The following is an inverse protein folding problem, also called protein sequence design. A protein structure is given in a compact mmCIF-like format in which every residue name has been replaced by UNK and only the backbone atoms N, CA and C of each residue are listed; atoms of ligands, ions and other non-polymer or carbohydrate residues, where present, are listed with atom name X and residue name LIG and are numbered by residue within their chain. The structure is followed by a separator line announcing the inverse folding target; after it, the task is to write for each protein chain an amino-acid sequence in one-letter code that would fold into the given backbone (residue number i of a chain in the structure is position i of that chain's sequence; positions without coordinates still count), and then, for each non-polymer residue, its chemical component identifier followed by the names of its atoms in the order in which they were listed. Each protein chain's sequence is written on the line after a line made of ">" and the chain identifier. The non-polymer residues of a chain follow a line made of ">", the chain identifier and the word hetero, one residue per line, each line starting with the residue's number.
data_IF_049896635451
#
_entry.id   IF_049896635451
#
_cell.length_a   1.000
_cell.length_b   1.000
_cell.length_c   1.000
_cell.angle_alpha   90.00
_cell.angle_beta   90.00
_cell.angle_gamma   90.00
#
_symmetry.space_group_name_H-M   'P 1'
#
loop_
_entity.id
_entity.type
_entity.pdbx_description
1 polymer ?
#
# COMPACT_ATOMS: atom_id res chain seq x y z
N UNK A 1 3.08 -7.34 -8.13
CA UNK A 1 3.55 -5.68 -7.85
C UNK A 1 3.72 -6.23 -6.60
N UNK A 2 4.89 -5.86 -5.70
CA UNK A 2 5.21 -6.34 -4.43
C UNK A 2 4.85 -4.88 -3.91
N UNK A 3 3.97 -4.52 -3.10
CA UNK A 3 3.76 -3.08 -2.16
C UNK A 3 3.91 -3.58 -0.50
N UNK A 4 4.42 -2.27 -0.47
CA UNK A 4 4.77 -2.36 1.61
C UNK A 4 3.19 -1.76 1.73
N UNK A 5 2.26 -2.08 2.61
CA UNK A 5 0.98 -1.90 2.87
C UNK A 5 1.33 -0.97 4.38
N UNK A 6 0.92 0.08 4.82
CA UNK A 6 0.74 0.65 6.22
C UNK A 6 -0.42 1.20 6.51
N UNK A 7 -1.04 1.18 5.65
CA UNK A 7 -2.59 1.48 5.77
C UNK A 7 -3.70 1.44 4.59
N UNK A 8 -4.78 1.22 4.89
CA UNK A 8 -5.97 0.79 3.55
C UNK A 8 -7.38 1.88 4.44
N UNK A 9 -7.57 2.68 3.94
CA UNK A 9 -9.14 3.15 4.47
C UNK A 9 -10.06 3.35 3.41
N UNK A 10 -10.99 4.20 3.79
CA UNK A 10 -12.06 4.36 2.97
C UNK A 10 -12.85 5.60 3.22
N UNK A 11 -12.51 6.55 2.60
CA UNK A 11 -13.27 7.98 2.82
C UNK A 11 -14.50 7.94 2.20
N UNK A 12 -15.51 8.11 3.28
CA UNK A 12 -16.99 8.38 2.64
C UNK A 12 -17.56 9.50 3.04
N UNK A 13 -18.76 9.49 2.63
CA UNK A 13 -19.39 11.25 2.92
C UNK A 13 -20.53 11.60 1.94
N UNK A 14 -20.75 12.87 1.88
CA UNK A 14 -21.84 13.29 0.84
C UNK A 14 -21.14 14.56 0.57
N UNK A 15 -21.10 14.54 -1.07
CA UNK A 15 -20.85 16.00 -1.91
C UNK A 15 -21.58 17.06 -1.13
N UNK A 16 -20.82 18.19 -0.46
CA UNK A 16 -21.36 19.78 -0.35
C UNK A 16 -22.04 19.96 -1.63
N UNK A 17 -21.64 20.19 -2.61
CA UNK A 17 -22.72 20.59 -3.72
C UNK A 17 -23.78 19.77 -3.78
N UNK A 18 -24.06 18.60 -3.95
CA UNK A 18 -25.23 18.16 -4.05
C UNK A 18 -25.55 16.86 -3.29
N UNK A 19 -25.24 16.59 -2.69
CA UNK A 19 -25.45 15.87 -1.19
C UNK A 19 -25.09 14.02 -2.28
N UNK A 20 -24.66 14.00 -2.96
CA UNK A 20 -24.22 12.65 -3.70
C UNK A 20 -23.32 11.80 -2.27
N UNK A 21 -23.44 10.75 -2.18
CA UNK A 21 -23.13 9.67 -1.60
C UNK A 21 -21.43 9.32 -2.12
N UNK A 22 -20.32 9.27 -1.55
CA UNK A 22 -18.90 9.14 -2.40
C UNK A 22 -18.07 8.03 -1.22
N UNK A 23 -17.29 7.42 -2.04
CA UNK A 23 -16.51 6.49 -1.67
C UNK A 23 -15.06 6.31 -2.05
N UNK A 24 -14.08 6.75 -1.37
CA UNK A 24 -12.70 6.82 -1.97
C UNK A 24 -12.06 6.06 -1.18
N UNK A 25 -11.71 4.28 -1.50
CA UNK A 25 -10.45 3.47 -1.12
C UNK A 25 -9.24 4.01 -1.29
N UNK A 26 -8.71 4.12 -0.44
CA UNK A 26 -7.06 4.17 -0.56
C UNK A 26 -5.79 3.32 -0.09
N UNK A 27 -5.19 3.07 -0.22
CA UNK A 27 -4.15 2.27 0.36
C UNK A 27 -2.86 3.30 0.48
N UNK A 28 -2.00 2.90 1.71
CA UNK A 28 -0.58 3.89 1.37
C UNK A 28 0.30 2.88 2.13
N UNK A 29 1.14 3.53 0.76
CA UNK A 29 2.04 2.52 0.67
C UNK A 29 3.36 3.01 0.84
N UNK A 30 4.58 2.81 1.05
CA UNK A 30 5.93 2.90 1.48
C UNK A 30 6.73 2.60 0.85
N UNK A 31 7.27 3.88 0.21
CA UNK A 31 8.52 2.80 -1.00
C UNK A 31 9.71 3.76 -0.11
N UNK A 32 10.79 3.29 -0.86
CA UNK A 32 11.79 3.86 -0.50
C UNK A 32 12.09 5.16 -1.05
N UNK A 33 12.66 5.94 0.37
CA UNK A 33 12.51 7.45 -0.01
C UNK A 33 13.82 7.62 -1.60
N UNK A 34 13.76 8.71 -2.29
CA UNK A 34 14.01 8.82 -3.52
C UNK A 34 14.83 10.67 -3.06
N UNK A 35 16.47 10.67 -3.23
CA UNK A 35 16.67 12.17 -3.47
C UNK A 35 16.67 12.63 -4.88
N UNK A 36 15.56 13.81 -4.18
CA UNK A 36 15.28 14.71 -5.57
C UNK A 36 16.24 16.20 -5.24
N UNK A 37 16.65 16.73 -6.47
CA UNK A 37 17.67 17.25 -6.68
C UNK A 37 17.54 17.83 -8.19
N UNK A 38 17.10 18.85 -8.41
CA UNK A 38 16.92 19.96 -9.69
C UNK A 38 17.04 21.18 -9.01
N UNK A 39 16.91 22.07 -9.90
CA UNK A 39 17.02 23.33 -10.43
C UNK A 39 16.80 24.18 -8.85
N UNK A 40 15.40 23.94 -8.64
CA UNK A 40 14.50 24.68 -7.94
C UNK A 40 14.21 24.11 -6.65
N UNK A 41 14.52 22.33 -6.62
CA UNK A 41 14.15 22.22 -5.11
C UNK A 41 15.35 20.79 -5.34
N UNK A 42 15.75 21.09 -3.89
CA UNK A 42 16.60 19.61 -3.45
C UNK A 42 15.67 18.96 -2.38
N UNK A 43 15.65 17.59 -2.30
CA UNK A 43 15.10 16.94 -0.82
C UNK A 43 16.14 15.67 -0.97
N UNK A 44 16.97 15.62 0.23
CA UNK A 44 17.73 14.08 0.59
C UNK A 44 17.44 13.92 2.09
N UNK A 45 17.42 13.03 1.56
CA UNK A 45 16.79 11.69 3.00
C UNK A 45 16.86 10.37 2.95
N UNK A 46 16.39 9.49 3.99
CA UNK A 46 16.70 8.13 4.12
C UNK A 46 15.21 8.12 4.37
N UNK A 47 15.28 6.34 4.36
CA UNK A 47 13.51 5.70 4.83
C UNK A 47 12.92 5.50 3.92
N UNK A 48 11.25 4.99 4.33
CA UNK A 48 10.51 5.32 3.51
C UNK A 48 10.01 6.37 3.30
N UNK A 49 8.75 6.46 2.29
CA UNK A 49 8.07 7.59 1.64
C UNK A 49 6.94 7.80 1.47
N UNK A 50 5.79 8.01 1.91
CA UNK A 50 4.39 7.56 1.68
C UNK A 50 3.62 7.92 0.70
N UNK A 51 3.25 7.21 -0.22
CA UNK A 51 2.32 7.05 -1.28
C UNK A 51 0.80 6.76 -1.29
N UNK A 52 0.34 7.25 -1.13
CA UNK A 52 -1.36 6.66 -1.52
C UNK A 52 -1.92 5.98 -2.83
N UNK A 53 -2.67 4.91 -2.81
CA UNK A 53 -3.02 4.36 -4.08
C UNK A 53 -4.42 4.17 -3.76
N UNK A 54 -5.30 4.14 -4.93
CA UNK A 54 -6.24 4.24 -5.08
C UNK A 54 -6.58 2.88 -5.26
N UNK A 55 -7.92 1.98 -4.39
CA UNK A 55 -8.50 0.63 -4.43
C UNK A 55 -9.49 0.69 -5.21
N UNK A 56 -9.86 -0.19 -6.10
CA UNK A 56 -11.10 -0.57 -6.58
C UNK A 56 -11.86 -0.48 -5.57
N UNK A 57 -12.97 -0.35 -5.67
CA UNK A 57 -14.16 -0.34 -4.45
C UNK A 57 -15.03 -1.43 -4.52
N UNK A 58 -14.49 -2.60 -5.73
CA UNK A 58 -15.06 -3.55 -5.27
C UNK A 58 -14.16 -4.60 -4.83
N UNK A 59 -12.90 -4.45 -4.45
CA UNK A 59 -12.17 -5.03 -4.23
C UNK A 59 -11.68 -4.65 -2.58
N UNK A 60 -11.51 -3.59 -2.08
CA UNK A 60 -11.54 -2.83 -0.70
C UNK A 60 -12.19 -3.65 0.18
N UNK A 61 -13.45 -4.06 0.37
CA UNK A 61 -13.37 -5.18 1.54
C UNK A 61 -12.74 -6.53 2.03
N UNK A 62 -12.42 -6.94 0.18
CA UNK A 62 -11.60 -7.40 0.73
C UNK A 62 -9.84 -7.53 1.09
N UNK A 63 -9.28 -6.62 0.77
CA UNK A 63 -8.14 -6.03 1.26
C UNK A 63 -8.01 -5.58 2.34
N UNK A 64 -9.34 -4.96 2.85
CA UNK A 64 -8.89 -4.41 3.75
C UNK A 64 -8.96 -5.65 5.25
N UNK A 65 -10.25 -6.50 5.15
CA UNK A 65 -10.20 -7.72 5.78
C UNK A 65 -8.54 -8.48 6.02
N UNK A 66 -7.97 -8.63 4.78
CA UNK A 66 -6.46 -9.40 5.02
C UNK A 66 -5.61 -8.66 5.10
N UNK A 67 -5.90 -7.21 5.13
CA UNK A 67 -4.52 -6.13 5.54
C UNK A 67 -4.96 -6.50 7.77
N UNK A 68 -6.25 -6.51 7.95
CA UNK A 68 -6.65 -6.40 9.16
C UNK A 68 -5.96 -7.70 10.00
N UNK A 69 -5.80 -8.42 9.03
CA UNK A 69 -5.75 -10.13 9.82
C UNK A 69 -4.22 -9.93 9.78
N UNK A 70 -3.38 -9.75 8.95
CA UNK A 70 -1.93 -9.58 9.33
C UNK A 70 -1.03 -8.49 9.76
N UNK A 71 -2.16 -7.93 9.80
CA UNK A 71 -1.17 -6.02 10.65
C UNK A 71 -1.25 -5.81 12.08
N UNK A 72 0.18 -6.37 12.58
CA UNK A 72 0.64 -6.28 13.96
C UNK A 72 1.40 -4.88 13.79
N UNK A 73 1.19 -3.81 13.90
CA UNK A 73 2.49 -2.87 14.61
C UNK A 73 3.28 -2.51 13.48
N UNK A 74 3.31 -3.38 12.16
CA UNK A 74 4.50 -3.05 11.26
C UNK A 74 3.42 -3.28 9.89
N UNK A 75 3.75 -2.52 8.94
CA UNK A 75 3.58 -2.38 7.76
C UNK A 75 3.49 -4.03 7.32
N UNK A 76 2.67 -4.18 5.70
CA UNK A 76 2.30 -5.78 5.66
C UNK A 76 3.15 -5.68 4.11
N UNK A 77 3.88 -6.88 3.48
CA UNK A 77 3.74 -6.74 2.05
C UNK A 77 3.17 -7.52 1.48
N UNK A 78 2.27 -6.65 0.75
CA UNK A 78 1.15 -7.64 -0.61
C UNK A 78 1.56 -8.13 -1.69
N UNK A 79 1.55 -9.24 -2.96
CA UNK A 79 1.67 -8.75 -4.18
C UNK A 79 -0.01 -8.46 -4.55
N UNK A 80 0.10 -7.58 -5.29
CA UNK A 80 -1.20 -7.04 -5.53
C UNK A 80 -1.08 -6.74 -7.30
N UNK A 81 -2.37 -6.81 -8.27
CA UNK A 81 -2.80 -6.35 -9.33
C UNK A 81 -3.14 -4.81 -9.30
N UNK A 82 -2.93 -4.19 -10.28
CA UNK A 82 -3.61 -2.57 -10.50
C UNK A 82 -3.65 -2.60 -12.00
N UNK A 83 -4.50 -1.53 -12.16
CA UNK A 83 -5.25 -0.82 -13.46
C UNK A 83 -5.35 0.62 -13.32
N UNK A 84 -5.73 0.89 -14.48
CA UNK A 84 -5.84 2.06 -15.00
C UNK A 84 -6.78 2.68 -14.79
N UNK A 85 -7.29 3.59 -13.76
CA UNK A 85 -9.18 4.28 -14.03
C UNK A 85 -9.26 4.64 -14.66
N UNK A 86 -10.16 5.48 -15.02
CA UNK A 86 -10.30 6.48 -15.92
C UNK A 86 -9.81 7.87 -16.17
N UNK A 87 -9.29 8.18 -15.39
CA UNK A 87 -7.99 9.64 -15.07
C UNK A 87 -6.53 8.83 -15.59
N UNK A 88 -6.66 7.39 -15.77
CA UNK A 88 -5.08 7.32 -16.01
C UNK A 88 -4.41 6.99 -14.79
N UNK A 89 -4.66 6.90 -13.47
CA UNK A 89 -3.97 6.33 -12.33
C UNK A 89 -3.70 4.81 -11.66
N UNK A 90 -3.06 4.89 -11.74
CA UNK A 90 -2.86 3.73 -10.87
C UNK A 90 -3.88 3.03 -10.00
N UNK A 91 -4.96 2.03 -9.46
CA UNK A 91 -5.58 1.34 -8.64
C UNK A 91 -5.47 0.30 -8.52
N UNK A 92 -5.44 -0.10 -7.11
CA UNK A 92 -5.16 -1.55 -7.14
C UNK A 92 -6.78 -2.38 -7.02
N UNK A 93 -6.51 -3.37 -7.62
CA UNK A 93 -7.62 -3.92 -8.28
C UNK A 93 -8.15 -5.27 -7.45
N UNK A 94 -6.95 -6.10 -7.36
CA UNK A 94 -6.83 -7.47 -6.35
C UNK A 94 -5.51 -7.94 -6.58
N UNK A 95 -5.29 -9.35 -5.83
CA UNK A 95 -4.35 -9.83 -5.24
C UNK A 95 -3.76 -10.67 -6.60
N UNK A 96 -2.84 -10.16 -6.57
CA UNK A 96 -2.00 -11.73 -7.80
C UNK A 96 -2.58 -12.49 -8.35
N UNK A 97 -3.28 -12.67 -9.63
CA UNK A 97 -3.71 -14.21 -9.78
C UNK A 97 -3.25 -15.30 -9.30
N UNK A 98 -1.72 -15.33 -9.55
CA UNK A 98 -1.33 -16.76 -9.04
C UNK A 98 -1.18 -17.25 -7.39
N UNK A 99 -1.90 -16.25 -6.37
CA UNK A 99 -1.45 -15.93 -5.44
C UNK A 99 -2.23 -16.72 -4.00
N UNK A 100 -2.65 -17.67 -3.62
CA UNK A 100 -3.75 -17.91 -3.20
C UNK A 100 -3.81 -17.00 -1.67
N UNK A 101 -4.49 -17.22 -0.83
CA UNK A 101 -4.72 -16.86 0.42
C UNK A 101 -3.60 -16.51 1.32
N UNK A 102 -2.56 -17.54 1.49
CA UNK A 102 -1.78 -17.43 2.13
C UNK A 102 -0.64 -16.94 1.20
N UNK A 103 -0.73 -17.10 0.26
CA UNK A 103 0.56 -16.07 -0.80
C UNK A 103 0.26 -14.84 -1.04
N UNK A 104 -0.81 -14.17 -0.49
CA UNK A 104 -1.06 -12.74 -0.96
C UNK A 104 -0.04 -11.95 -0.40
N UNK A 105 0.82 -12.32 0.68
CA UNK A 105 1.10 -11.55 2.09
C UNK A 105 2.12 -11.64 1.08
N UNK A 106 3.26 -11.12 0.22
CA UNK A 106 4.37 -11.39 -0.42
C UNK A 106 5.55 -11.43 1.31
N UNK A 107 6.47 -12.22 0.49
CA UNK A 107 7.40 -12.10 1.71
C UNK A 107 8.37 -11.25 1.90
N UNK A 108 8.67 -11.13 2.88
CA UNK A 108 9.49 -9.95 2.91
C UNK A 108 11.07 -9.86 2.02
N UNK A 109 10.93 -8.95 1.98
CA UNK A 109 12.76 -8.95 1.21
C UNK A 109 13.65 -9.68 1.71
N UNK A 110 14.43 -10.54 1.05
CA UNK A 110 15.49 -11.13 2.33
C UNK A 110 15.98 -9.91 3.04
N UNK A 111 15.83 -10.26 4.13
CA UNK A 111 16.56 -9.83 5.16
C UNK A 111 18.60 -9.45 4.59
N UNK A 112 18.62 -8.65 5.18
CA UNK A 112 19.97 -8.78 4.70
C UNK A 112 20.01 -9.09 6.00
N UNK A 113 19.80 -9.98 6.53
CA UNK A 113 20.20 -10.26 7.68
C UNK A 113 20.63 -9.36 8.72
N UNK A 114 19.98 -9.14 9.11
CA UNK A 114 20.44 -8.50 10.41
C UNK A 114 19.54 -7.01 10.31
N UNK A 115 18.96 -7.31 9.83
CA UNK A 115 18.66 -6.37 9.50
C UNK A 115 17.98 -5.56 10.46
N UNK A 116 17.49 -4.75 10.24
CA UNK A 116 16.98 -4.14 10.84
C UNK A 116 16.51 -4.02 11.48
N UNK A 117 15.45 -4.13 11.61
CA UNK A 117 14.37 -4.38 12.46
C UNK A 117 14.65 -5.75 13.09
N UNK A 118 15.19 -6.04 13.06
CA UNK A 118 14.89 -6.61 13.39
C UNK A 118 14.96 -7.92 13.22
N UNK A 119 14.90 -7.76 13.72
CA UNK A 119 14.83 -8.57 14.12
C UNK A 119 14.52 -8.93 13.73
N UNK A 120 14.22 -8.77 14.18
CA UNK A 120 13.77 -9.44 14.27
C UNK A 120 12.48 -9.70 14.34
N UNK A 121 12.60 -10.03 14.37
CA UNK A 121 12.65 -10.84 13.83
C UNK A 121 13.15 -11.17 13.75
N UNK A 122 12.82 -11.15 14.37
CA UNK A 122 13.20 -11.76 13.67
C UNK A 122 12.83 -11.75 13.91
N UNK A 123 12.65 -11.62 14.20
CA UNK A 123 13.02 -12.19 14.26
C UNK A 123 12.47 -12.67 14.31
N UNK A 124 12.64 -13.03 14.43
CA UNK A 124 12.87 -13.21 14.17
C UNK A 124 13.11 -13.71 14.46
#
# INVERSE_FOLDING_TARGET
>A
MKILVAAVFNNTGLSKANQTPYSIPRAVVLTPFQDVDNKNFQSHGAGFSPVELGVSTGFFPEFKTTFDRHFVDVPVYFDVETALDREGRNIITGFSRNTDVHAVIADEPEKPTGGLFGNAKQVK
#
